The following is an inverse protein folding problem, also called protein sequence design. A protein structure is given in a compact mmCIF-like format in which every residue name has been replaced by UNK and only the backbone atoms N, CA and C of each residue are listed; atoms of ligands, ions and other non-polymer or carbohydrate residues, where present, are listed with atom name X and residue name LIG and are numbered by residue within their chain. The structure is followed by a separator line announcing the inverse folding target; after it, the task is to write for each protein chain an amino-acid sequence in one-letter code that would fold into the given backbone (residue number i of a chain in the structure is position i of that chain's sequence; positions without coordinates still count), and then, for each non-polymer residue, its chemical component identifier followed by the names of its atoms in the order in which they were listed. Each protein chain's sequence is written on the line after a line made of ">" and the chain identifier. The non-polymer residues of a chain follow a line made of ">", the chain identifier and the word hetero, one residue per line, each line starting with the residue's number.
data_IF_662167482987
#
_entry.id   IF_662167482987
#
_cell.length_a   1.000
_cell.length_b   1.000
_cell.length_c   1.000
_cell.angle_alpha   90.00
_cell.angle_beta   90.00
_cell.angle_gamma   90.00
#
_symmetry.space_group_name_H-M   'P 1'
#
loop_
_entity.id
_entity.type
_entity.pdbx_description
1 polymer ?
#
# COMPACT_ATOMS: atom_id res chain seq x y z
N UNK A 1 -15.72 -9.17 17.80
CA UNK A 1 -14.37 -8.71 17.24
C UNK A 1 -13.67 -10.03 17.74
N UNK A 2 -13.11 -10.85 17.07
CA UNK A 2 -12.21 -11.57 16.66
C UNK A 2 -10.47 -10.65 16.99
N UNK A 3 -10.03 -10.91 18.04
CA UNK A 3 -8.59 -10.53 18.75
C UNK A 3 -7.60 -11.66 18.28
N UNK A 4 -7.12 -11.81 16.89
CA UNK A 4 -5.97 -12.60 16.85
C UNK A 4 -4.70 -11.91 17.35
N UNK A 5 -4.07 -12.58 18.21
CA UNK A 5 -3.10 -12.29 18.65
C UNK A 5 -1.57 -12.84 17.68
N UNK A 6 -1.33 -12.37 16.26
CA UNK A 6 -0.72 -12.20 15.85
C UNK A 6 0.80 -11.97 16.30
N UNK A 7 1.95 -12.94 16.06
CA UNK A 7 3.12 -12.15 16.51
C UNK A 7 3.78 -11.09 15.10
N UNK A 8 3.85 -9.56 15.83
CA UNK A 8 4.16 -9.05 14.64
C UNK A 8 5.88 -9.58 13.79
N UNK A 9 6.52 -10.24 13.99
CA UNK A 9 7.37 -10.73 13.04
C UNK A 9 7.03 -11.84 12.13
N UNK A 10 5.81 -12.45 12.23
CA UNK A 10 5.52 -13.74 11.44
C UNK A 10 4.52 -12.36 10.58
N UNK A 11 3.62 -11.76 10.85
CA UNK A 11 3.04 -10.57 9.78
C UNK A 11 4.06 -9.43 9.10
N UNK A 12 5.09 -9.03 8.94
CA UNK A 12 6.18 -8.50 8.59
C UNK A 12 6.96 -9.58 7.63
N UNK A 13 7.02 -10.60 7.92
CA UNK A 13 7.66 -11.87 7.00
C UNK A 13 6.81 -12.06 6.00
N UNK A 14 5.30 -11.97 6.60
CA UNK A 14 3.96 -12.48 4.97
C UNK A 14 3.88 -11.16 4.23
N UNK A 15 4.19 -10.16 4.59
CA UNK A 15 4.26 -8.99 4.26
C UNK A 15 4.98 -8.59 2.92
N UNK A 16 6.29 -8.96 3.49
CA UNK A 16 7.25 -9.15 2.55
C UNK A 16 7.47 -10.47 1.38
N UNK A 17 6.74 -11.07 2.36
CA UNK A 17 6.43 -12.51 0.90
C UNK A 17 5.71 -12.40 0.32
N UNK A 18 4.61 -11.45 0.62
CA UNK A 18 2.91 -10.84 -0.65
C UNK A 18 3.66 -10.62 -1.62
N UNK A 19 4.64 -9.30 -1.64
CA UNK A 19 4.85 -8.29 -2.13
C UNK A 19 6.18 -9.17 -2.97
N UNK A 20 7.13 -10.29 -2.70
CA UNK A 20 7.91 -10.87 -3.40
C UNK A 20 7.31 -11.56 -4.26
N UNK A 21 6.42 -11.85 -3.81
CA UNK A 21 5.80 -13.00 -5.10
C UNK A 21 4.90 -12.32 -6.37
N UNK A 22 5.09 -11.23 -5.87
CA UNK A 22 3.94 -10.44 -7.28
C UNK A 22 5.16 -9.82 -8.52
N UNK A 23 4.61 -9.99 -9.52
CA UNK A 23 5.23 -8.96 -10.46
C UNK A 23 5.04 -7.79 -10.46
N UNK A 24 6.01 -6.98 -11.15
CA UNK A 24 5.66 -5.34 -11.18
C UNK A 24 4.36 -4.79 -11.55
N UNK A 25 3.83 -5.69 -12.48
CA UNK A 25 2.60 -4.85 -12.68
C UNK A 25 1.31 -5.08 -12.13
N UNK A 26 1.52 -6.29 -11.10
CA UNK A 26 0.62 -6.97 -10.29
C UNK A 26 0.43 -5.61 -9.08
N UNK A 27 2.37 -5.73 -8.38
CA UNK A 27 2.20 -3.94 -7.19
C UNK A 27 1.87 -3.37 -7.64
N UNK A 28 1.92 -2.94 -8.90
CA UNK A 28 1.39 -1.13 -9.43
C UNK A 28 -0.08 -1.58 -9.33
N UNK A 29 -0.81 -2.56 -9.69
CA UNK A 29 -1.81 -2.57 -9.58
C UNK A 29 -2.61 -2.43 -7.81
N UNK A 30 -1.95 -3.15 -7.26
CA UNK A 30 -2.31 -3.71 -5.69
C UNK A 30 -1.68 -2.66 -4.72
N UNK A 31 -0.36 -1.31 -5.33
CA UNK A 31 -0.48 0.19 -4.78
C UNK A 31 -1.58 0.70 -4.84
N UNK A 32 -2.13 0.72 -6.32
CA UNK A 32 -2.93 1.90 -6.84
C UNK A 32 -4.24 1.61 -6.22
N UNK A 33 -4.83 0.01 -6.08
CA UNK A 33 -5.94 -0.26 -5.71
C UNK A 33 -5.64 0.03 -3.99
N UNK A 34 -4.69 0.27 -2.95
CA UNK A 34 -4.62 0.38 -1.84
C UNK A 34 -4.93 1.79 -1.61
N UNK A 35 -4.20 2.94 -2.49
CA UNK A 35 -4.12 4.30 -2.50
C UNK A 35 -5.66 4.55 -2.31
N UNK A 36 -6.42 4.33 -3.57
CA UNK A 36 -7.74 4.24 -3.75
C UNK A 36 -8.62 4.23 -2.35
N UNK A 37 -8.10 3.02 -1.59
CA UNK A 37 -9.20 2.63 -0.89
C UNK A 37 -8.78 3.52 0.66
N UNK A 38 -7.40 4.12 0.95
CA UNK A 38 -6.72 4.98 1.61
C UNK A 38 -7.72 5.99 1.83
N UNK A 39 -7.53 6.61 -0.02
CA UNK A 39 -8.68 8.34 0.13
C UNK A 39 -10.14 7.85 0.37
N UNK A 40 -10.55 6.83 -0.33
CA UNK A 40 -11.51 6.95 -0.22
C UNK A 40 -12.83 6.40 1.28
N UNK A 41 -11.34 6.12 2.44
CA UNK A 41 -11.68 6.20 4.07
C UNK A 41 -11.50 7.32 4.06
N UNK A 42 -10.67 7.95 4.21
CA UNK A 42 -9.89 9.33 4.74
C UNK A 42 -10.87 10.54 4.12
N UNK A 43 -10.95 10.70 3.02
CA UNK A 43 -11.91 11.55 2.21
C UNK A 43 -13.75 11.47 1.89
N UNK A 44 -13.71 10.16 1.72
CA UNK A 44 -14.97 9.73 1.08
C UNK A 44 -15.00 9.85 -0.66
N UNK A 45 -13.57 10.29 -1.31
CA UNK A 45 -13.57 10.03 -2.72
C UNK A 45 -11.78 9.87 -2.57
N UNK A 46 -11.38 9.83 -4.11
CA UNK A 46 -10.91 9.82 -4.53
C UNK A 46 -9.77 11.57 -5.44
N UNK A 47 -9.11 12.58 -4.55
CA UNK A 47 -8.40 13.37 -5.36
C UNK A 47 -8.74 13.73 -6.56
N UNK A 48 -9.13 14.89 -6.86
CA UNK A 48 -8.99 14.97 -8.32
C UNK A 48 -7.77 15.57 -9.07
N UNK A 49 -7.12 16.18 -7.86
CA UNK A 49 -5.74 16.68 -8.14
C UNK A 49 -4.67 16.26 -7.05
N UNK A 50 -4.23 15.44 -7.56
CA UNK A 50 -2.73 15.04 -7.09
C UNK A 50 -1.61 15.78 -7.31
N UNK A 51 -0.83 16.81 -6.43
CA UNK A 51 0.31 17.12 -7.14
C UNK A 51 1.45 15.91 -7.09
N UNK A 52 2.18 15.91 -7.88
CA UNK A 52 2.41 14.45 -8.42
C UNK A 52 4.50 15.43 -7.71
N UNK A 53 4.53 15.30 -6.56
CA UNK A 53 5.72 15.71 -5.82
C UNK A 53 7.21 14.24 -6.10
N UNK A 54 7.81 14.42 -7.00
CA UNK A 54 8.59 13.59 -7.33
C UNK A 54 10.32 14.31 -6.39
N UNK A 55 10.21 14.13 -5.05
CA UNK A 55 11.76 14.28 -4.52
C UNK A 55 12.87 13.45 -5.38
N UNK A 56 13.67 14.26 -6.50
CA UNK A 56 14.66 13.89 -7.06
C UNK A 56 15.92 13.93 -5.74
N UNK A 57 16.71 13.01 -5.12
CA UNK A 57 18.11 13.31 -4.34
C UNK A 57 18.79 13.69 -5.64
N UNK A 58 19.26 14.92 -5.08
CA UNK A 58 20.55 15.38 -6.01
C UNK A 58 21.73 14.14 -5.56
N UNK A 59 22.09 13.97 -6.34
CA UNK A 59 23.32 13.02 -6.91
C UNK A 59 24.11 13.50 -6.49
#
# INVERSE_FOLDING_TARGET
>A
MVVKHVDMNEEDASDVAYWLNKTVSERIGEVTRLRLAYYQWLLGDYPQHIEKSVTKRKL
#
